data_IF_956032623182
#
_entry.id   IF_956032623182
#
_cell.length_a   1.000
_cell.length_b   1.000
_cell.length_c   1.000
_cell.angle_alpha   90.00
_cell.angle_beta   90.00
_cell.angle_gamma   90.00
#
_symmetry.space_group_name_H-M   'P 1'
#
loop_
_entity.id
_entity.type
_entity.pdbx_description
1 polymer ?
#
# COMPACT_ATOMS: atom_id res chain seq x y z
N UNK A 1 -8.26 -8.57 -20.16
CA UNK A 1 -7.13 -9.41 -19.80
C UNK A 1 -6.01 -8.03 -20.07
N UNK A 2 -5.47 -7.85 -18.67
CA UNK A 2 -5.08 -6.57 -18.62
C UNK A 2 -3.46 -6.32 -18.98
N UNK A 3 -3.36 -5.35 -19.64
CA UNK A 3 -1.79 -5.09 -20.65
C UNK A 3 -1.23 -4.20 -19.72
N UNK A 4 0.37 -4.62 -19.99
CA UNK A 4 1.13 -3.44 -19.01
C UNK A 4 2.14 -3.27 -20.85
N UNK A 5 2.22 -1.77 -20.59
CA UNK A 5 3.07 -1.37 -21.27
C UNK A 5 4.24 -0.83 -20.38
N UNK A 6 5.76 -1.02 -21.15
CA UNK A 6 6.64 -0.81 -20.68
C UNK A 6 7.78 -0.96 -21.83
N UNK A 7 8.04 0.30 -22.27
CA UNK A 7 9.32 0.47 -23.41
C UNK A 7 9.00 0.10 -24.62
N UNK A 8 7.54 0.40 -24.51
CA UNK A 8 7.01 0.05 -26.02
C UNK A 8 6.87 -1.36 -26.30
N UNK A 9 6.49 -1.90 -25.45
CA UNK A 9 6.59 -3.62 -25.31
C UNK A 9 5.30 -3.81 -24.43
N UNK A 10 4.20 -4.23 -25.11
CA UNK A 10 3.07 -4.87 -24.64
C UNK A 10 3.64 -6.17 -24.45
N UNK A 11 3.90 -6.21 -22.72
CA UNK A 11 2.95 -7.46 -21.95
C UNK A 11 1.93 -7.91 -21.54
N UNK A 12 1.53 -9.27 -22.07
CA UNK A 12 0.12 -9.70 -21.77
C UNK A 12 0.34 -10.31 -20.48
N UNK A 13 -0.23 -9.80 -19.41
CA UNK A 13 -0.46 -10.64 -17.90
C UNK A 13 -1.09 -11.78 -18.05
N UNK A 14 -0.06 -12.91 -18.51
CA UNK A 14 -0.35 -14.57 -18.21
C UNK A 14 -0.59 -14.31 -16.67
N UNK A 15 -0.86 -15.66 -16.44
CA UNK A 15 -1.00 -16.30 -15.01
C UNK A 15 -0.08 -15.90 -14.53
N UNK A 16 1.42 -16.97 -15.47
CA UNK A 16 2.68 -16.54 -14.61
C UNK A 16 3.09 -15.23 -14.53
N UNK A 17 2.74 -14.27 -15.04
CA UNK A 17 3.50 -12.67 -15.24
C UNK A 17 3.21 -12.55 -13.39
N UNK A 18 2.37 -12.94 -12.68
CA UNK A 18 1.31 -12.44 -11.35
C UNK A 18 2.87 -12.78 -10.67
N UNK A 19 3.20 -14.55 -10.72
CA UNK A 19 3.98 -14.91 -9.72
C UNK A 19 5.55 -14.29 -10.02
N UNK A 20 6.14 -13.83 -10.82
CA UNK A 20 7.12 -12.91 -11.36
C UNK A 20 7.12 -11.42 -10.46
N UNK A 21 5.77 -11.20 -10.75
CA UNK A 21 5.57 -9.30 -9.63
C UNK A 21 6.25 -9.78 -8.24
N UNK A 22 6.31 -10.88 -7.60
CA UNK A 22 6.26 -11.27 -5.92
C UNK A 22 7.48 -11.59 -5.47
N UNK A 23 8.42 -11.97 -6.68
CA UNK A 23 9.43 -12.63 -6.67
C UNK A 23 10.77 -11.15 -6.53
N UNK A 24 11.02 -11.42 -5.43
CA UNK A 24 12.17 -10.45 -4.60
C UNK A 24 13.32 -10.46 -5.62
N UNK A 25 14.15 -9.49 -6.33
CA UNK A 25 15.48 -9.32 -6.56
C UNK A 25 16.57 -9.65 -5.48
N UNK A 26 16.73 -10.83 -6.10
CA UNK A 26 18.74 -10.70 -4.94
C UNK A 26 19.56 -9.55 -5.81
N UNK A 27 20.29 -8.89 -4.48
CA UNK A 27 20.57 -8.80 -3.02
C UNK A 27 19.35 -8.52 -2.29
N UNK A 28 18.89 -7.34 -2.86
CA UNK A 28 17.79 -6.65 -1.83
C UNK A 28 16.39 -6.79 -1.40
N UNK A 29 16.15 -8.57 -2.14
CA UNK A 29 14.77 -8.44 -2.09
C UNK A 29 13.60 -7.70 -2.41
N UNK A 30 14.17 -6.77 -3.18
CA UNK A 30 13.13 -5.94 -4.22
C UNK A 30 11.77 -6.67 -5.41
N UNK A 31 10.76 -5.95 -4.62
CA UNK A 31 9.81 -6.68 -5.70
C UNK A 31 9.88 -5.58 -7.01
N UNK A 32 9.58 -5.95 -8.09
CA UNK A 32 9.05 -4.86 -9.25
C UNK A 32 8.69 -3.51 -8.74
N UNK A 33 7.78 -3.52 -7.88
CA UNK A 33 7.07 -1.62 -7.21
C UNK A 33 7.95 -1.26 -6.52
N UNK A 34 9.15 -2.02 -5.61
CA UNK A 34 10.47 -1.54 -5.11
C UNK A 34 10.90 -0.78 -5.95
N UNK A 35 11.46 -1.67 -6.73
CA UNK A 35 12.37 -0.72 -8.26
C UNK A 35 11.59 0.43 -8.43
N UNK A 36 10.32 0.44 -8.97
CA UNK A 36 9.49 1.37 -9.66
C UNK A 36 9.30 2.75 -8.61
N UNK A 37 9.04 2.36 -7.55
CA UNK A 37 9.62 3.19 -6.42
C UNK A 37 10.99 3.74 -6.33
N UNK A 38 11.91 3.27 -6.29
CA UNK A 38 13.01 3.91 -6.21
C UNK A 38 13.14 4.54 -7.71
N UNK A 39 12.95 4.23 -9.02
CA UNK A 39 13.29 4.95 -10.11
C UNK A 39 12.10 5.70 -10.25
N UNK A 40 11.06 5.91 -9.45
CA UNK A 40 9.76 6.94 -10.09
C UNK A 40 9.14 6.68 -11.55
N UNK A 41 9.14 5.61 -11.81
CA UNK A 41 8.23 5.26 -12.70
C UNK A 41 6.83 4.66 -12.29
N UNK A 42 6.02 6.20 -12.43
CA UNK A 42 4.74 6.66 -12.01
C UNK A 42 3.95 5.67 -13.12
N UNK A 43 4.11 5.83 -14.09
CA UNK A 43 2.72 5.09 -15.27
C UNK A 43 3.12 4.13 -14.89
N UNK A 44 4.28 2.79 -14.32
CA UNK A 44 4.05 1.47 -14.38
C UNK A 44 3.19 1.43 -13.04
N UNK A 45 3.57 2.05 -11.93
CA UNK A 45 3.11 2.07 -10.94
C UNK A 45 1.20 2.03 -11.27
N UNK A 46 0.73 2.85 -12.30
CA UNK A 46 -0.62 3.12 -12.37
C UNK A 46 -1.21 2.47 -12.73
N UNK A 47 -0.69 1.54 -14.16
CA UNK A 47 -1.08 0.56 -14.58
C UNK A 47 -1.41 -0.68 -14.26
N UNK A 48 -0.07 -0.65 -13.04
CA UNK A 48 -0.38 -2.11 -12.10
C UNK A 48 -1.49 -1.70 -11.21
N UNK A 49 -1.95 -0.60 -10.79
CA UNK A 49 -2.96 -0.44 -9.71
C UNK A 49 -3.93 -0.71 -10.85
N UNK A 50 -4.14 -0.30 -11.63
CA UNK A 50 -5.46 0.05 -12.87
C UNK A 50 -5.50 -1.57 -13.48
N UNK A 51 -4.42 -2.45 -12.99
CA UNK A 51 -5.12 -4.29 -13.34
C UNK A 51 -6.30 -4.74 -11.97
N UNK A 52 -6.50 -3.76 -11.26
CA UNK A 52 -7.81 -3.38 -10.52
C UNK A 52 -8.71 -4.64 -9.83
N UNK A 53 -8.33 -5.91 -10.36
CA UNK A 53 -9.52 -6.41 -9.25
C UNK A 53 -8.87 -8.06 -8.95
N UNK A 54 -7.36 -8.44 -9.71
CA UNK A 54 -7.14 -9.76 -9.08
C UNK A 54 -5.72 -9.72 -8.63
N UNK A 55 -5.57 -7.95 -8.26
CA UNK A 55 -3.99 -7.79 -7.81
C UNK A 55 -4.23 -8.13 -6.53
N UNK A 56 -3.06 -9.05 -6.17
CA UNK A 56 -2.85 -9.58 -4.89
C UNK A 56 -2.70 -8.45 -3.99
N UNK A 57 -3.18 -7.74 -3.08
CA UNK A 57 -2.29 -7.41 -1.32
C UNK A 57 -1.19 -7.15 -1.25
N UNK A 58 -0.95 -8.54 -1.30
CA UNK A 58 0.42 -9.20 -1.20
C UNK A 58 1.58 -8.26 -1.73
N UNK A 59 1.62 -7.88 -2.90
CA UNK A 59 2.56 -7.28 -3.69
C UNK A 59 2.93 -5.73 -3.22
N UNK A 60 1.72 -5.17 -2.22
CA UNK A 60 1.97 -3.89 -2.03
C UNK A 60 2.49 -4.42 -0.49
N UNK A 61 2.44 -5.28 0.90
CA UNK A 61 2.33 -5.61 1.52
C UNK A 61 3.97 -5.89 1.69
N UNK A 62 4.59 -6.36 0.56
CA UNK A 62 5.46 -7.11 0.43
C UNK A 62 6.80 -6.14 1.17
N UNK A 63 7.52 -6.81 1.38
CA UNK A 63 8.59 -6.03 2.35
C UNK A 63 9.87 -6.37 1.76
N UNK A 64 10.90 -5.54 1.49
CA UNK A 64 12.59 -6.10 0.56
C UNK A 64 13.51 -6.96 2.22
N UNK A 65 14.37 -6.88 1.88
CA UNK A 65 14.84 -7.52 2.77
C UNK A 65 15.37 -6.32 3.80
N UNK A 66 15.29 -5.06 3.66
CA UNK A 66 15.19 -4.12 4.65
C UNK A 66 14.35 -3.78 5.21
N UNK A 67 12.65 -4.43 5.16
CA UNK A 67 11.48 -4.53 5.67
C UNK A 67 10.38 -3.35 5.36
N UNK A 68 11.31 -2.44 4.46
CA UNK A 68 10.53 -1.53 3.81
C UNK A 68 9.26 -2.53 2.99
N UNK A 69 7.83 -1.03 2.92
CA UNK A 69 7.50 -1.86 1.65
C UNK A 69 7.55 -0.76 0.64
N UNK A 70 7.17 -1.35 -0.88
CA UNK A 70 7.08 -0.54 -2.01
C UNK A 70 6.69 1.04 -1.67
N UNK A 71 6.06 1.59 -0.97
CA UNK A 71 5.63 2.72 -0.44
C UNK A 71 6.84 3.60 0.40
N UNK A 72 7.08 2.85 1.13
CA UNK A 72 8.07 3.32 2.63
C UNK A 72 9.49 3.89 1.10
N UNK A 73 9.71 2.51 0.45
CA UNK A 73 11.11 2.84 -0.73
C UNK A 73 10.80 4.71 -1.44
N UNK A 74 9.39 4.66 -2.02
CA UNK A 74 9.54 5.44 -2.72
C UNK A 74 9.19 6.66 -1.95
N UNK A 75 8.99 6.80 -0.68
CA UNK A 75 8.92 7.87 0.42
C UNK A 75 10.45 8.43 0.73
N UNK A 76 11.13 7.16 0.68
CA UNK A 76 12.53 7.33 1.14
C UNK A 76 13.48 7.42 -0.31
N UNK A 77 13.17 7.26 -1.62
CA UNK A 77 13.32 7.29 -2.85
C UNK A 77 13.46 9.15 -3.18
N UNK A 78 12.29 9.74 -2.91
CA UNK A 78 11.69 11.34 -2.84
C UNK A 78 10.92 10.85 -3.82
N UNK A 79 10.48 9.89 -4.60
CA UNK A 79 9.59 9.82 -5.61
C UNK A 79 8.02 9.81 -5.27
N UNK A 80 7.51 11.29 -4.95
CA UNK A 80 6.44 11.64 -4.45
C UNK A 80 5.40 10.99 -5.20
N UNK A 81 5.67 11.02 -6.38
CA UNK A 81 4.64 11.28 -7.26
C UNK A 81 3.77 9.52 -7.23
N UNK A 82 5.33 8.50 -7.18
CA UNK A 82 4.73 7.00 -6.96
C UNK A 82 4.08 6.88 -5.41
N UNK A 83 4.66 7.44 -4.37
CA UNK A 83 4.05 7.29 -3.43
C UNK A 83 2.64 7.98 -3.40
N UNK A 84 2.49 9.00 -3.75
CA UNK A 84 1.11 8.74 -3.85
C UNK A 84 0.13 8.27 -4.93
N UNK A 85 0.35 7.85 -5.96
CA UNK A 85 -0.20 6.64 -6.54
C UNK A 85 -0.20 5.53 -5.41
N UNK A 86 0.72 4.72 -5.03
CA UNK A 86 0.40 4.26 -4.19
C UNK A 86 -0.67 4.21 -2.55
N UNK A 87 0.04 5.43 -2.22
CA UNK A 87 -0.98 5.35 -1.21
C UNK A 87 -2.71 5.43 -2.10
N UNK A 88 -3.16 5.80 -2.71
CA UNK A 88 -4.20 6.45 -3.04
C UNK A 88 -4.85 5.08 -3.71
N UNK A 89 -4.07 4.40 -3.80
CA UNK A 89 -4.47 2.81 -4.58
C UNK A 89 -5.01 2.18 -3.07
N UNK A 90 -4.12 2.60 -2.32
CA UNK A 90 -4.55 1.66 -0.62
C UNK A 90 -5.82 2.36 -0.08
N UNK A 91 -6.13 3.63 -0.53
CA UNK A 91 -7.25 4.24 0.10
C UNK A 91 -8.48 3.87 -1.11
N UNK A 92 -8.66 3.60 -2.21
CA UNK A 92 -9.31 3.21 -3.25
C UNK A 92 -9.68 2.07 -2.72
N UNK A 93 -8.95 0.87 -2.29
CA UNK A 93 -8.79 -0.52 -1.92
C UNK A 93 -10.26 -0.47 -0.52
N UNK A 94 -10.07 0.33 -0.08
CA UNK A 94 -10.29 0.49 1.21
C UNK A 94 -11.92 0.88 1.39
N UNK A 95 -12.20 1.83 0.04
CA UNK A 95 -13.16 2.99 -0.04
C UNK A 95 -14.33 1.89 -0.74
N UNK A 96 -13.92 1.14 -2.07
CA UNK A 96 -14.25 -0.11 -2.93
C UNK A 96 -15.15 -1.19 -1.87
N UNK A 97 -14.18 -1.25 -0.60
CA UNK A 97 -14.81 -2.52 -0.11
C UNK A 97 -15.83 -2.25 0.64
N UNK A 98 -15.81 -0.75 1.18
CA UNK A 98 -16.67 -0.37 2.15
C UNK A 98 -18.31 0.09 1.63
N UNK A 99 -18.29 0.25 0.27
CA UNK A 99 -19.00 0.29 -0.52
C UNK A 99 -20.08 -0.94 -0.74
N UNK A 100 -18.87 -2.23 -1.45
CA UNK A 100 -19.62 -3.40 -1.63
C UNK A 100 -20.03 -4.15 -0.51
N UNK A 101 -19.55 -3.80 0.96
CA UNK A 101 -20.47 -4.05 2.52
C UNK A 101 -21.22 -3.58 2.24
N UNK A 102 -21.87 -1.97 2.19
CA UNK A 102 -22.89 -1.92 2.29
C UNK A 102 -23.84 -1.75 1.33
N UNK A 103 -23.50 -2.37 0.09
CA UNK A 103 -24.68 -2.50 -0.86
C UNK A 103 -24.86 -4.06 -1.02
N UNK A 104 -23.72 -4.79 -0.18
CA UNK A 104 -24.60 -6.31 0.01
C UNK A 104 -25.32 -6.53 1.00
N UNK A 105 -24.95 -5.77 2.17
CA UNK A 105 -25.70 -5.98 3.45
C UNK A 105 -27.23 -5.32 3.22
N UNK A 106 -27.28 -4.00 2.25
CA UNK A 106 -29.00 -3.64 1.73
C UNK A 106 -29.50 -4.65 0.78
N UNK A 107 -29.24 -5.11 0.05
CA UNK A 107 -29.39 -6.19 -1.24
C UNK A 107 -30.39 -7.44 -0.70
N UNK A 108 -29.37 -8.07 0.57
CA UNK A 108 -29.46 -9.50 1.30
C UNK A 108 -30.12 -9.48 2.06
N UNK A 109 -30.56 -8.18 3.02
CA UNK A 109 -31.87 -7.65 3.91
C UNK A 109 -33.00 -7.83 3.54
N UNK A 110 -32.46 -6.87 1.81
CA UNK A 110 -34.00 -6.62 0.96
C UNK A 110 -34.64 -8.70 0.79
N UNK A 111 -33.67 -9.06 0.44
CA UNK A 111 -33.86 -10.26 -0.66
C UNK A 111 -34.04 -11.38 0.04
N UNK A 112 -33.24 -12.00 0.73
CA UNK A 112 -33.43 -13.35 1.32
C UNK A 112 -33.98 -13.03 2.96
N UNK A 113 -34.41 -14.00 3.82
CA UNK A 113 -34.17 -13.92 5.55
C UNK A 113 -33.14 -15.27 5.32
N UNK A 114 -31.46 -14.68 4.63
CA UNK A 114 -30.67 -15.73 4.90
C UNK A 114 -30.06 -14.94 6.67
N UNK A 115 -29.88 -15.90 7.31
CA UNK A 115 -28.98 -15.57 8.86
C UNK A 115 -27.80 -15.07 8.29
N UNK A 116 -27.54 -14.10 9.52
CA UNK A 116 -26.84 -13.47 10.54
C UNK A 116 -25.20 -14.20 9.61
N UNK A 117 -25.19 -15.37 9.82
CA UNK A 117 -24.07 -16.18 9.07
C UNK A 117 -23.13 -16.06 8.18
N UNK A 118 -24.00 -15.81 6.73
CA UNK A 118 -23.77 -15.46 5.74
C UNK A 118 -22.77 -14.22 5.50
N UNK A 119 -23.62 -13.30 6.34
CA UNK A 119 -23.36 -11.77 6.15
C UNK A 119 -21.64 -11.80 7.33
N UNK A 120 -21.85 -12.33 8.11
CA UNK A 120 -20.03 -12.43 9.09
C UNK A 120 -19.69 -13.28 8.20
N UNK A 121 -19.59 -14.52 7.51
CA UNK A 121 -18.56 -14.97 6.73
C UNK A 121 -17.83 -13.66 5.58
N UNK A 122 -19.02 -13.34 4.84
CA UNK A 122 -18.36 -12.28 3.81
C UNK A 122 -17.99 -11.04 4.67
N UNK A 123 -18.19 -10.53 5.65
CA UNK A 123 -17.48 -9.64 6.39
C UNK A 123 -15.97 -9.65 7.01
N UNK A 124 -15.94 -11.14 7.51
CA UNK A 124 -14.89 -11.74 7.80
C UNK A 124 -13.72 -11.28 6.37
N UNK A 125 -14.30 -12.35 5.49
CA UNK A 125 -13.06 -12.36 4.40
C UNK A 125 -12.37 -10.86 3.83
N UNK A 126 -13.56 -9.63 4.20
CA UNK A 126 -13.00 -8.54 3.26
C UNK A 126 -12.21 -7.57 4.37
N UNK A 127 -12.95 -7.70 5.48
CA UNK A 127 -12.28 -7.22 6.91
C UNK A 127 -10.26 -7.56 6.78
N UNK A 128 -10.36 -8.96 6.96
CA UNK A 128 -8.81 -9.64 6.42
C UNK A 128 -7.99 -8.83 5.17
N UNK A 129 -8.63 -8.72 4.27
CA UNK A 129 -8.10 -7.79 3.18
C UNK A 129 -8.11 -6.23 3.54
N UNK A 130 -8.53 -5.63 3.95
CA UNK A 130 -8.68 -4.17 4.65
C UNK A 130 -7.29 -4.18 6.06
N UNK A 131 -7.36 -4.92 6.88
CA UNK A 131 -6.33 -5.40 7.98
C UNK A 131 -4.85 -5.17 7.01
N UNK A 132 -4.65 -6.09 6.12
CA UNK A 132 -3.44 -6.66 5.71
C UNK A 132 -2.97 -4.86 4.73
N UNK A 133 -3.90 -4.82 3.88
CA UNK A 133 -3.57 -3.15 3.17
C UNK A 133 -3.18 -2.11 5.20
N UNK A 134 -3.49 -1.99 5.79
CA UNK A 134 -3.62 -1.06 6.95
C UNK A 134 -1.96 -1.47 7.28
N UNK A 135 -1.52 -2.61 8.12
CA UNK A 135 -0.66 -3.43 8.57
C UNK A 135 0.54 -3.01 7.78
N UNK A 136 0.69 -3.11 6.32
CA UNK A 136 1.16 -3.06 5.36
C UNK A 136 1.87 -1.35 5.11
N UNK A 137 0.89 -0.27 5.34
CA UNK A 137 1.12 1.14 5.50
C UNK A 137 1.83 1.40 6.86
N UNK A 138 0.86 0.71 7.84
CA UNK A 138 1.87 0.91 9.39
C UNK A 138 3.33 0.43 9.59
N UNK A 139 3.91 -0.63 8.73
CA UNK A 139 4.81 -1.62 8.54
C UNK A 139 6.11 -0.79 8.88
N UNK A 140 6.78 -0.92 9.73
CA UNK A 140 8.27 -0.65 10.00
C UNK A 140 9.61 -0.97 9.69
N UNK A 141 10.57 -0.53 8.85
CA UNK A 141 11.67 -1.30 8.69
C UNK A 141 12.48 -2.01 10.20
N UNK A 142 13.57 -1.75 9.76
CA UNK A 142 14.62 -2.39 10.42
C UNK A 142 14.96 -1.66 11.75
N UNK A 143 14.89 -0.50 11.60
CA UNK A 143 14.67 0.62 12.67
C UNK A 143 14.11 1.28 13.22
N UNK A 144 12.47 0.19 13.06
CA UNK A 144 11.21 0.86 13.66
C UNK A 144 10.64 1.95 13.10
N UNK A 145 11.38 2.52 12.04
CA UNK A 145 10.98 3.77 11.26
C UNK A 145 9.60 2.85 10.34
N UNK A 146 8.31 4.03 10.55
CA UNK A 146 7.39 3.84 9.22
C UNK A 146 7.78 4.83 8.34
N UNK A 147 6.57 4.64 7.34
CA UNK A 147 7.08 5.60 6.05
C UNK A 147 6.69 7.17 6.40
N UNK A 148 6.09 7.27 7.84
CA UNK A 148 5.88 8.95 8.41
C UNK A 148 7.33 9.60 8.77
N UNK A 149 7.88 8.34 9.23
CA UNK A 149 9.25 8.92 9.81
C UNK A 149 9.81 9.51 8.37
N UNK A 150 10.17 8.62 7.62
CA UNK A 150 10.99 8.70 6.69
C UNK A 150 10.36 10.06 5.86
N UNK A 151 8.98 10.29 5.43
CA UNK A 151 8.49 11.44 5.18
C UNK A 151 9.13 12.87 5.39
N UNK A 152 8.90 12.78 7.01
CA UNK A 152 9.30 14.09 7.83
C UNK A 152 10.97 13.81 7.58
N UNK A 153 11.67 13.13 7.74
CA UNK A 153 13.02 12.87 7.58
C UNK A 153 13.92 13.36 6.25
N UNK A 154 13.27 12.82 4.97
CA UNK A 154 13.63 13.28 3.92
C UNK A 154 12.64 15.25 3.45
N UNK A 155 12.07 15.50 3.98
CA UNK A 155 11.14 16.91 3.99
C UNK A 155 10.08 16.96 3.40
N UNK A 156 9.65 15.59 2.80
CA UNK A 156 8.55 15.77 2.16
C UNK A 156 6.68 16.08 3.14
N UNK A 157 7.19 17.33 3.09
CA UNK A 157 6.04 18.21 4.03
C UNK A 157 4.79 17.53 3.49
N UNK A 158 4.16 17.96 2.21
CA UNK A 158 2.98 17.65 1.70
C UNK A 158 2.32 15.88 1.68
N UNK A 159 3.24 15.29 1.31
CA UNK A 159 3.21 13.48 1.65
C UNK A 159 3.15 13.04 2.94
N UNK A 160 3.82 13.49 4.18
CA UNK A 160 3.43 13.70 5.04
C UNK A 160 2.43 13.73 6.10
N UNK A 161 1.81 15.38 5.45
CA UNK A 161 0.60 15.31 5.80
C UNK A 161 -1.01 14.59 5.05
N UNK A 162 -0.29 14.26 3.74
CA UNK A 162 -1.40 13.34 3.01
C UNK A 162 -1.33 11.64 4.04
N UNK A 163 -0.21 11.48 4.05
CA UNK A 163 -0.04 9.95 5.39
C UNK A 163 -0.23 10.06 6.42
N UNK A 164 -0.72 11.04 6.80
CA UNK A 164 -1.31 11.31 8.09
C UNK A 164 -3.07 11.35 8.42
N UNK A 165 -3.18 12.13 6.82
CA UNK A 165 -4.64 11.86 6.66
C UNK A 165 -4.99 9.97 6.21
N UNK A 166 -4.68 9.80 5.66
CA UNK A 166 -4.61 8.53 5.19
C UNK A 166 -4.42 7.59 6.32
N UNK A 167 -3.30 7.77 7.42
CA UNK A 167 -3.66 6.98 8.70
C UNK A 167 -3.16 7.70 9.66
N UNK A 168 -3.59 7.98 10.70
CA UNK A 168 -3.66 9.06 11.52
C UNK A 168 -2.66 8.08 12.66
N UNK A 169 -2.59 6.66 12.61
CA UNK A 169 -1.73 5.89 13.48
C UNK A 169 -0.62 5.61 13.20
N UNK A 170 -0.05 6.09 12.38
CA UNK A 170 1.63 6.63 11.65
C UNK A 170 2.19 7.86 13.07
N UNK A 171 1.03 8.53 13.49
CA UNK A 171 1.92 9.40 14.55
C UNK A 171 2.67 8.47 15.21
N UNK A 172 1.66 7.63 16.22
CA UNK A 172 1.95 7.11 17.74
C UNK A 172 2.90 6.14 17.95
N UNK A 173 3.44 5.63 16.75
CA UNK A 173 4.68 4.62 16.40
C UNK A 173 5.78 5.37 17.03
N UNK A 174 6.62 4.65 17.48
CA UNK A 174 8.28 4.59 18.23
C UNK A 174 8.55 3.92 17.30
N UNK A 175 9.96 4.59 16.84
CA UNK A 175 11.37 4.20 16.34
C UNK A 175 12.11 3.22 17.26
N UNK A 176 13.06 2.16 16.94
CA UNK A 176 14.31 1.60 17.88
C UNK A 176 15.07 2.69 19.03
N UNK A 177 14.73 4.23 18.56
CA UNK A 177 15.13 5.48 19.07
C UNK A 177 14.24 5.77 20.18
N UNK A 178 13.49 5.79 20.07
CA UNK A 178 12.08 6.21 21.41
C UNK A 178 11.72 7.58 20.48
N UNK A 179 11.57 7.45 19.14
CA UNK A 179 11.54 8.95 18.40
C UNK A 179 10.10 8.85 17.90
N UNK A 180 9.45 9.12 18.33
CA UNK A 180 8.01 9.26 17.06
C UNK A 180 8.29 9.92 15.93
N UNK A 181 7.21 10.27 14.59
CA UNK A 181 7.30 11.02 13.21
C UNK A 181 7.23 12.34 14.20
N UNK A 182 6.06 12.55 15.06
CA UNK A 182 5.88 13.97 15.05
C UNK A 182 7.22 14.53 16.44
N UNK A 183 8.17 13.69 17.05
CA UNK A 183 9.38 14.59 17.55
C UNK A 183 10.47 14.88 16.70
N UNK A 184 10.18 13.97 15.47
CA UNK A 184 11.50 14.29 14.67
C UNK A 184 11.25 15.18 13.81
N UNK A 185 10.10 15.38 13.44
CA UNK A 185 9.22 16.73 12.65
C UNK A 185 9.87 17.73 13.99
N UNK A 186 9.35 17.72 15.23
CA UNK A 186 9.97 18.76 16.13
C UNK A 186 11.10 19.20 15.99
N UNK A 187 12.25 18.50 15.74
CA UNK A 187 13.60 18.36 16.15
C UNK A 187 14.24 18.94 15.04
N UNK A 188 13.33 18.98 13.53
CA UNK A 188 13.95 19.18 12.77
C UNK A 188 13.79 20.36 11.98
N UNK A 189 12.95 21.42 12.33
CA UNK A 189 13.81 22.72 11.80
C UNK A 189 14.15 23.52 12.79
N UNK A 190 15.77 23.85 12.28
CA UNK A 190 16.08 24.37 12.60
C UNK A 190 16.64 25.60 11.17
#
# INVERSE_FOLDING_TARGET
MAVLEYDGRRLRAEPFFWEQLHRGTPPSGNTCLHIASIHGHEQFCKDVVALGDSLPLALFAKTNLDGETPLATAVRSGSVAVATVLLRCCQSIRDAHRELVRDLCVQIVARAGIGCDALHALRHTYEEILLEVRQAILKQDKDGCNVLHHAIHYGHRALALELIAAEPELSTHVNNYKESPMFSAAMRFY
#
